data_IF_190218808721
#
_entry.id   IF_190218808721
#
_cell.length_a   1.000
_cell.length_b   1.000
_cell.length_c   1.000
_cell.angle_alpha   90.00
_cell.angle_beta   90.00
_cell.angle_gamma   90.00
#
_symmetry.space_group_name_H-M   'P 1'
#
loop_
_entity.id
_entity.type
_entity.pdbx_description
1 polymer ?
#
# COMPACT_ATOMS: atom_id res chain seq x y z
N UNK A 1 9.27 -8.83 -2.92
CA UNK A 1 9.04 -8.17 -4.51
C UNK A 1 8.94 -6.64 -4.46
N UNK A 2 9.69 -6.21 -5.67
CA UNK A 2 10.71 -5.49 -6.30
C UNK A 2 9.28 -4.16 -6.91
N UNK A 3 10.21 -3.06 -8.01
CA UNK A 3 9.52 -2.04 -8.23
C UNK A 3 8.53 -2.31 -9.79
N UNK A 4 8.97 -3.14 -10.19
CA UNK A 4 8.03 -3.81 -10.98
C UNK A 4 6.84 -4.83 -10.57
N UNK A 5 6.78 -4.64 -9.56
CA UNK A 5 5.36 -5.17 -9.22
C UNK A 5 4.50 -4.42 -8.80
N UNK A 6 3.30 -4.40 -9.88
CA UNK A 6 2.07 -3.05 -9.91
C UNK A 6 1.06 -3.64 -8.68
N UNK A 7 1.11 -5.09 -7.59
CA UNK A 7 0.56 -5.35 -7.31
C UNK A 7 0.85 -4.66 -5.23
N UNK A 8 2.04 -4.30 -5.25
CA UNK A 8 2.83 -4.12 -4.27
C UNK A 8 2.70 -2.43 -4.40
N UNK A 9 2.87 -1.77 -2.50
CA UNK A 9 3.20 -0.33 -2.80
C UNK A 9 4.11 0.08 -3.42
N UNK A 10 5.53 -0.52 -3.45
CA UNK A 10 6.84 0.08 -3.90
C UNK A 10 6.78 0.19 -5.66
N UNK A 11 6.15 -1.28 -6.27
CA UNK A 11 5.44 -0.55 -7.15
C UNK A 11 4.39 0.05 -8.03
N UNK A 12 3.56 0.11 -6.94
CA UNK A 12 2.55 1.75 -7.32
C UNK A 12 3.24 2.32 -7.11
N UNK A 13 4.10 2.51 -6.39
CA UNK A 13 5.32 4.29 -5.75
C UNK A 13 5.67 4.44 -7.45
N UNK A 14 6.51 3.28 -8.07
CA UNK A 14 7.22 3.49 -8.95
C UNK A 14 6.44 4.14 -10.10
N UNK A 15 5.33 2.92 -10.51
CA UNK A 15 4.51 3.73 -11.38
C UNK A 15 4.06 5.10 -11.55
N UNK A 16 3.92 5.45 -10.28
CA UNK A 16 2.76 6.28 -10.03
C UNK A 16 1.63 6.42 -9.86
N UNK A 17 0.96 5.02 -10.05
CA UNK A 17 -0.71 4.35 -9.81
C UNK A 17 -1.15 4.56 -8.48
N UNK A 18 -2.09 4.68 -7.67
CA UNK A 18 -2.80 4.28 -7.04
C UNK A 18 -3.86 3.01 -7.33
N UNK A 19 -4.15 2.21 -5.82
CA UNK A 19 -4.78 1.45 -5.70
C UNK A 19 -5.07 0.90 -4.34
N UNK A 20 -5.57 -0.64 -4.29
CA UNK A 20 -5.61 -0.96 -2.70
C UNK A 20 -4.54 -1.24 -1.92
N UNK A 21 -3.56 -1.13 -2.74
CA UNK A 21 -2.02 -1.23 -1.72
C UNK A 21 -1.67 0.04 -1.76
N UNK A 22 -1.88 0.80 -2.31
CA UNK A 22 -1.65 2.77 -2.66
C UNK A 22 -2.75 3.27 -2.08
N UNK A 23 -3.45 3.82 -1.42
CA UNK A 23 -4.78 4.44 -1.58
C UNK A 23 -3.95 6.12 -1.32
N UNK A 24 -4.97 6.88 -1.47
CA UNK A 24 -5.03 8.35 -1.90
C UNK A 24 -5.57 8.44 0.16
N UNK A 25 -4.61 9.70 0.40
CA UNK A 25 -4.96 10.41 1.26
C UNK A 25 -6.41 10.33 2.30
N UNK A 26 -7.08 10.95 1.11
CA UNK A 26 -8.37 10.98 1.57
C UNK A 26 -9.71 9.65 1.29
N UNK A 27 -8.79 8.38 0.99
CA UNK A 27 -9.84 7.32 0.74
C UNK A 27 -9.18 6.31 2.25
N UNK A 28 -8.68 7.01 3.29
CA UNK A 28 -7.70 6.36 3.77
C UNK A 28 -9.05 5.67 4.63
N UNK A 29 -10.18 5.79 4.93
CA UNK A 29 -11.53 5.46 5.90
C UNK A 29 -11.79 4.24 5.91
N UNK A 30 -11.18 3.13 4.99
CA UNK A 30 -11.82 1.70 4.85
C UNK A 30 -10.77 0.54 4.78
N UNK A 31 -9.93 0.79 5.44
CA UNK A 31 -9.28 -0.69 5.32
C UNK A 31 -7.72 -1.08 6.28
N UNK A 32 -8.47 -1.73 7.50
CA UNK A 32 -7.19 -1.83 8.44
C UNK A 32 -7.19 -3.47 8.53
N UNK A 33 -6.03 -4.44 8.37
CA UNK A 33 -4.97 -4.21 9.43
C UNK A 33 -3.43 -4.66 9.08
N UNK A 34 -2.63 -4.09 9.21
CA UNK A 34 -1.19 -4.68 8.81
C UNK A 34 -0.31 -3.88 9.74
N UNK A 35 -0.67 -2.90 10.89
CA UNK A 35 -0.11 -2.37 12.04
C UNK A 35 -0.26 -3.30 13.19
N UNK A 36 -0.69 -4.30 13.55
CA UNK A 36 -0.56 -5.27 14.68
C UNK A 36 0.12 -6.17 14.41
N UNK A 37 1.57 -6.16 14.00
CA UNK A 37 2.68 -7.05 14.58
C UNK A 37 4.07 -6.35 14.89
N UNK A 38 3.62 -5.33 15.92
CA UNK A 38 4.96 -5.07 16.56
C UNK A 38 4.70 -4.59 17.82
N UNK A 39 4.22 -5.40 18.74
CA UNK A 39 4.52 -5.59 20.18
C UNK A 39 4.41 -7.79 20.45
N UNK A 40 6.12 -7.34 20.64
CA UNK A 40 6.66 -8.60 21.26
C UNK A 40 7.58 -7.62 22.14
#
# INVERSE_FOLDING_TARGET
>A
MGRGDKRTFKGKIFKGSFGNTRRRKDDKARGTPAQQKKKS
#
